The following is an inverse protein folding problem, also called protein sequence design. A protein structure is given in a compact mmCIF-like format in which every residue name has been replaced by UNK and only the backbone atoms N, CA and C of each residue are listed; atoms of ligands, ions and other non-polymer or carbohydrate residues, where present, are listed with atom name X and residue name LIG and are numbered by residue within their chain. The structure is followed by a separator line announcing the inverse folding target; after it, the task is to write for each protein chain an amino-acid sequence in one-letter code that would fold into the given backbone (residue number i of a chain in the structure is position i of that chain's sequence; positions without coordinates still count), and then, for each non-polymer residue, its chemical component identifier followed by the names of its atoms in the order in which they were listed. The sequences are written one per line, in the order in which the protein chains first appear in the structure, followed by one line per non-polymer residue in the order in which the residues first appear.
data_IF_180309353967
#
_entry.id   IF_180309353967
#
_cell.length_a   1.000
_cell.length_b   1.000
_cell.length_c   1.000
_cell.angle_alpha   90.00
_cell.angle_beta   90.00
_cell.angle_gamma   90.00
#
_symmetry.space_group_name_H-M   'P 1'
#
loop_
_entity.id
_entity.type
_entity.pdbx_description
1 polymer ?
#
# COMPACT_ATOMS: atom_id res chain seq x y z
N UNK A 1 1.57 -7.50 2.84
CA UNK A 1 0.21 -7.69 1.98
C UNK A 1 -1.48 -7.38 3.10
N UNK A 2 -1.57 -6.37 2.58
CA UNK A 2 -3.34 -6.02 3.53
C UNK A 2 -3.91 -7.18 3.13
N UNK A 3 -4.32 -7.57 3.91
CA UNK A 3 -5.58 -8.70 3.68
C UNK A 3 -7.12 -7.79 3.42
N UNK A 4 -7.35 -6.99 3.72
CA UNK A 4 -8.40 -5.70 3.57
C UNK A 4 -8.69 -5.58 2.02
N UNK A 5 -6.94 -4.79 1.46
CA UNK A 5 -7.52 -4.61 0.09
C UNK A 5 -7.63 -5.63 -0.77
N UNK A 6 -7.01 -6.92 -0.52
CA UNK A 6 -7.11 -8.08 -1.18
C UNK A 6 -8.72 -9.14 -0.70
N UNK A 7 -9.37 -8.52 0.25
CA UNK A 7 -10.67 -9.23 0.16
C UNK A 7 -11.30 -8.11 -0.89
N UNK A 8 -11.39 -6.45 -0.68
CA UNK A 8 -12.00 -6.23 -2.17
C UNK A 8 -11.87 -6.23 -3.26
N UNK A 9 -10.49 -6.37 -3.51
CA UNK A 9 -10.23 -6.77 -4.99
C UNK A 9 -10.73 -7.77 -5.45
N UNK A 10 -10.29 -8.85 -4.68
CA UNK A 10 -11.29 -10.17 -4.75
C UNK A 10 -12.71 -10.63 -5.03
N UNK A 11 -13.20 -9.62 -4.21
CA UNK A 11 -14.79 -9.33 -4.18
C UNK A 11 -15.40 -8.51 -5.57
N UNK A 12 -14.05 -7.54 -5.85
CA UNK A 12 -14.65 -6.29 -6.88
C UNK A 12 -14.33 -7.66 -8.45
N UNK A 13 -13.77 -8.42 -8.30
CA UNK A 13 -13.03 -9.32 -9.21
C UNK A 13 -14.32 -10.19 -9.22
N UNK A 14 -15.53 -10.04 -8.36
CA UNK A 14 -16.71 -11.74 -8.76
C UNK A 14 -16.24 -12.65 -7.84
N UNK A 15 -15.63 -12.84 -7.19
CA UNK A 15 -14.92 -14.16 -6.59
C UNK A 15 -16.10 -14.30 -5.47
N UNK A 16 -16.42 -15.62 -5.22
CA UNK A 16 -17.43 -15.89 -3.91
C UNK A 16 -16.31 -15.93 -2.86
N UNK A 17 -15.93 -15.26 -2.51
CA UNK A 17 -14.96 -15.69 -1.26
C UNK A 17 -15.47 -15.15 0.51
N UNK A 18 -15.27 -16.10 1.53
CA UNK A 18 -15.76 -15.64 2.62
C UNK A 18 -14.27 -14.73 3.12
N UNK A 19 -13.24 -14.82 2.85
CA UNK A 19 -12.58 -13.59 3.31
C UNK A 19 -10.98 -14.87 2.41
N UNK A 20 -9.97 -13.24 3.34
CA UNK A 20 -8.60 -13.96 2.93
C UNK A 20 -8.08 -13.53 4.32
N UNK A 21 -6.96 -13.94 4.14
CA UNK A 21 -5.65 -13.61 5.18
C UNK A 21 -4.57 -12.73 4.96
N UNK A 22 -3.90 -12.11 5.70
CA UNK A 22 -2.60 -11.47 4.97
C UNK A 22 -1.74 -12.30 4.89
N UNK A 23 -1.61 -13.48 4.63
CA UNK A 23 -0.44 -14.35 4.23
C UNK A 23 -1.40 -15.19 2.73
N UNK A 24 -2.12 -14.58 2.01
CA UNK A 24 -3.12 -14.59 0.96
C UNK A 24 -3.45 -15.85 0.70
N UNK A 25 -3.95 -16.42 2.00
CA UNK A 25 -4.80 -17.66 1.58
C UNK A 25 -6.06 -17.27 1.41
N UNK A 26 -7.31 -17.95 0.79
CA UNK A 26 -8.70 -17.22 0.48
C UNK A 26 -9.13 -18.52 1.16
N UNK A 27 -10.46 -17.87 1.81
CA UNK A 27 -11.45 -19.08 1.95
C UNK A 27 -12.78 -18.87 1.24
N UNK A 28 -12.77 -19.98 0.23
CA UNK A 28 -14.07 -19.76 -0.42
C UNK A 28 -15.61 -20.40 -0.36
N UNK A 29 -16.50 -19.72 -0.40
CA UNK A 29 -17.55 -20.47 -0.54
C UNK A 29 -18.36 -21.38 -0.54
N UNK A 30 -17.47 -21.46 -2.38
CA UNK A 30 -17.83 -23.20 -3.04
C UNK A 30 -16.60 -23.60 -3.31
N UNK A 31 -16.48 -24.64 -4.11
CA UNK A 31 -15.58 -25.37 -4.70
C UNK A 31 -15.31 -23.90 -5.74
N UNK A 32 -13.79 -23.19 -5.94
CA UNK A 32 -13.79 -22.52 -7.20
C UNK A 32 -13.77 -23.16 -8.59
N UNK A 33 -14.05 -22.61 -9.48
CA UNK A 33 -13.74 -23.10 -10.75
C UNK A 33 -12.37 -22.93 -10.97
N UNK A 34 -11.43 -23.33 -12.00
CA UNK A 34 -10.14 -23.43 -12.16
C UNK A 34 -10.31 -21.98 -12.83
N UNK A 35 -11.10 -21.22 -13.68
CA UNK A 35 -11.27 -19.91 -14.02
C UNK A 35 -10.92 -18.66 -12.99
N UNK A 36 -11.17 -19.05 -11.36
CA UNK A 36 -11.45 -18.58 -10.44
C UNK A 36 -10.39 -18.63 -9.86
N UNK A 37 -9.77 -19.82 -9.80
CA UNK A 37 -8.07 -19.66 -8.82
C UNK A 37 -7.28 -19.46 -9.20
N UNK A 38 -7.31 -19.53 -10.87
CA UNK A 38 -5.93 -18.30 -12.13
C UNK A 38 -6.08 -16.88 -11.84
N UNK A 39 -7.86 -16.56 -11.63
CA UNK A 39 -8.12 -15.01 -11.41
C UNK A 39 -7.42 -14.88 -10.17
N UNK A 40 -7.56 -15.38 -9.06
CA UNK A 40 -7.42 -15.32 -7.53
C UNK A 40 -5.74 -15.34 -7.39
N UNK A 41 -4.98 -15.80 -7.82
CA UNK A 41 -4.02 -16.31 -7.79
C UNK A 41 -3.30 -14.81 -9.09
N UNK A 42 -3.85 -14.43 -9.53
CA UNK A 42 -3.60 -13.04 -10.40
C UNK A 42 -3.37 -11.82 -9.38
N UNK A 43 -4.79 -12.14 -9.06
CA UNK A 43 -4.79 -10.68 -8.07
C UNK A 43 -3.63 -11.13 -6.97
N UNK A 44 -3.68 -11.90 -6.00
CA UNK A 44 -3.00 -11.98 -5.09
C UNK A 44 -1.45 -11.53 -5.50
N UNK A 45 -0.79 -12.12 -6.70
CA UNK A 45 0.31 -12.01 -6.84
C UNK A 45 0.74 -10.51 -7.45
N UNK A 46 -0.14 -9.80 -8.26
CA UNK A 46 -0.65 -8.12 -8.33
C UNK A 46 -0.53 -7.39 -6.60
N UNK A 47 -1.02 -7.91 -5.71
CA UNK A 47 -0.85 -6.90 -4.84
C UNK A 47 0.22 -6.63 -3.94
N UNK A 48 0.98 -5.55 -4.23
CA UNK A 48 2.12 -4.58 -3.50
C UNK A 48 2.55 -6.01 -2.33
N UNK A 49 3.27 -5.90 -2.20
CA UNK A 49 3.56 -7.02 -1.01
C UNK A 49 3.90 -6.25 0.66
N UNK A 50 2.98 -5.22 0.69
CA UNK A 50 3.03 -3.89 1.64
C UNK A 50 4.25 -3.29 1.64
N UNK A 51 4.35 -2.75 0.36
CA UNK A 51 5.61 -1.98 0.10
C UNK A 51 5.47 -1.00 1.40
N UNK A 52 6.33 -0.89 2.44
CA UNK A 52 6.72 -0.03 4.02
C UNK A 52 6.10 1.26 3.11
N UNK A 53 5.71 2.23 3.90
CA UNK A 53 4.68 3.03 3.44
C UNK A 53 6.31 4.19 1.96
N UNK A 54 6.08 3.99 1.06
CA UNK A 54 7.16 5.07 0.14
C UNK A 54 7.63 5.95 0.65
N UNK A 55 9.05 5.81 1.01
CA UNK A 55 9.75 6.33 2.75
C UNK A 55 10.21 7.38 1.47
N UNK A 56 9.61 8.60 1.23
CA UNK A 56 9.93 9.63 0.50
C UNK A 56 11.00 9.60 1.26
N UNK A 57 12.45 9.47 1.20
CA UNK A 57 13.65 10.01 1.96
C UNK A 57 13.49 11.38 0.90
N UNK A 58 13.31 12.20 1.95
CA UNK A 58 13.77 13.53 2.10
C UNK A 58 14.75 13.39 2.30
N UNK A 59 16.24 14.11 1.02
CA UNK A 59 17.21 14.06 1.12
C UNK A 59 17.81 15.28 2.02
N UNK A 60 18.86 14.52 3.26
CA UNK A 60 19.41 15.79 4.38
C UNK A 60 19.66 17.10 4.07
N UNK A 61 20.17 16.97 2.64
CA UNK A 61 20.51 18.36 2.35
C UNK A 61 18.77 19.38 1.91
N UNK A 62 17.56 18.79 1.50
CA UNK A 62 16.22 19.21 1.61
C UNK A 62 15.79 19.69 3.06
N UNK A 63 16.17 19.12 3.91
CA UNK A 63 16.30 19.26 5.71
C UNK A 63 17.20 20.43 5.90
N UNK A 64 18.10 20.62 5.52
CA UNK A 64 19.16 21.39 6.21
C UNK A 64 18.88 22.49 5.35
N UNK A 65 18.92 22.58 4.21
CA UNK A 65 18.33 23.83 3.22
C UNK A 65 17.29 24.58 3.99
N UNK A 66 16.20 24.04 4.53
CA UNK A 66 14.80 24.60 5.15
C UNK A 66 15.32 25.30 6.82
N UNK A 67 16.05 24.54 7.38
CA UNK A 67 16.98 24.56 8.66
C UNK A 67 17.31 26.21 8.58
N UNK A 68 17.97 25.98 7.47
CA UNK A 68 19.09 27.38 7.16
C UNK A 68 18.59 28.41 6.31
N UNK A 69 17.11 28.24 6.22
CA UNK A 69 16.69 29.28 5.72
C UNK A 69 16.67 29.53 3.76
N UNK A 70 17.72 28.79 3.30
CA UNK A 70 18.03 28.98 2.24
C UNK A 70 16.85 27.92 1.38
N UNK A 71 16.28 26.82 1.74
CA UNK A 71 15.46 26.49 0.98
C UNK A 71 14.93 26.78 -0.23
N UNK A 72 14.76 26.14 -1.17
CA UNK A 72 13.33 26.92 -2.26
C UNK A 72 12.09 26.35 -1.79
N UNK A 73 10.96 26.89 -2.86
CA UNK A 73 9.78 26.34 -2.32
C UNK A 73 9.65 24.89 -2.91
N UNK A 74 10.05 23.93 -3.68
CA UNK A 74 9.98 22.90 -3.61
C UNK A 74 10.76 21.84 -3.15
N UNK A 75 11.78 22.33 -2.20
CA UNK A 75 12.55 21.40 -1.11
C UNK A 75 11.64 21.54 0.40
N UNK A 76 11.12 22.74 0.57
CA UNK A 76 9.78 23.00 1.80
C UNK A 76 8.89 22.00 1.57
N UNK A 77 7.96 21.97 -0.04
CA UNK A 77 7.08 21.72 -0.01
C UNK A 77 7.28 19.60 0.07
N UNK A 78 8.60 18.93 -0.12
CA UNK A 78 8.91 17.53 0.13
C UNK A 78 9.04 18.01 1.65
N UNK A 79 9.87 18.12 2.07
CA UNK A 79 9.68 18.20 3.57
C UNK A 79 8.16 18.40 4.31
N UNK A 80 7.29 19.01 4.10
CA UNK A 80 5.97 19.32 4.78
C UNK A 80 5.30 18.11 4.51
N UNK A 81 5.48 17.27 3.21
CA UNK A 81 4.37 16.17 2.86
C UNK A 81 4.99 15.20 3.39
N UNK A 82 6.74 14.97 3.78
CA UNK A 82 6.77 13.67 4.66
C UNK A 82 6.60 14.09 6.19
N UNK A 83 6.32 15.36 6.79
CA UNK A 83 6.26 15.62 8.09
C UNK A 83 4.86 14.81 8.19
N UNK A 84 3.77 15.41 7.42
CA UNK A 84 2.20 15.24 7.14
C UNK A 84 2.24 13.40 7.18
N UNK A 85 2.80 12.88 6.30
CA UNK A 85 2.90 11.55 6.34
C UNK A 85 3.23 10.85 7.60
N UNK A 86 4.29 11.63 8.29
CA UNK A 86 5.31 10.21 9.50
C UNK A 86 4.52 10.59 10.32
N UNK A 87 3.46 12.24 10.63
CA UNK A 87 2.92 12.26 11.99
C UNK A 87 1.40 11.48 11.70
N UNK A 88 0.99 11.50 10.67
CA UNK A 88 -0.41 10.61 10.30
C UNK A 88 -0.30 9.11 10.64
N UNK A 89 0.88 8.77 10.45
CA UNK A 89 1.35 6.98 10.49
C UNK A 89 1.30 6.56 11.96
N UNK A 90 1.29 7.55 13.13
CA UNK A 90 1.52 7.59 14.73
C UNK A 90 0.58 8.30 15.14
N UNK A 91 -0.43 8.25 14.53
CA UNK A 91 -2.05 9.11 15.34
C UNK A 91 -3.00 7.73 15.00
#
# INVERSE_FOLDING_TARGET
MNAERLDKALRAAGLNIHGCSSGGRIDWISQPTQSEETLAASIVSAQPQNDAPDVVQVPDSAVDAVLAGTATAADVREVVRYLVRTLRVKG
#
